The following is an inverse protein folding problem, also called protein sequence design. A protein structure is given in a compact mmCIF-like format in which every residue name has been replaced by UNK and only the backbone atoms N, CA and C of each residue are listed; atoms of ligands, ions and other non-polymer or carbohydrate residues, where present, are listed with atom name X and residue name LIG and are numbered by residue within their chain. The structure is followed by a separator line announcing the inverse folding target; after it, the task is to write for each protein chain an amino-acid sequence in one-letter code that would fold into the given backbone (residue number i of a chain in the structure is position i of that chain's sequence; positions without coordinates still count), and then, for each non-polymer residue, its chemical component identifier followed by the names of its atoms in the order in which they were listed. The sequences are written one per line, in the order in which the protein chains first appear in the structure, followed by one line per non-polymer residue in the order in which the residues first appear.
data_IF_399336269814
#
_entry.id   IF_399336269814
#
_cell.length_a   1.000
_cell.length_b   1.000
_cell.length_c   1.000
_cell.angle_alpha   90.00
_cell.angle_beta   90.00
_cell.angle_gamma   90.00
#
_symmetry.space_group_name_H-M   'P 1'
#
loop_
_entity.id
_entity.type
_entity.pdbx_description
1 polymer ?
#
# COMPACT_ATOMS: atom_id res chain seq x y z
N UNK A 1 1.37 28.14 -28.12
CA UNK A 1 0.94 27.85 -26.98
C UNK A 1 0.16 26.94 -26.14
N UNK A 2 -0.11 25.99 -27.32
CA UNK A 2 -0.47 25.19 -26.67
C UNK A 2 0.44 23.67 -25.26
N UNK A 3 1.61 24.43 -25.24
CA UNK A 3 2.58 23.82 -24.05
C UNK A 3 2.36 24.25 -23.14
N UNK A 4 1.65 25.50 -22.97
CA UNK A 4 1.54 26.31 -21.26
C UNK A 4 0.06 25.64 -20.89
N UNK A 5 -0.94 25.21 -21.66
CA UNK A 5 -2.24 24.25 -21.32
C UNK A 5 -2.05 23.04 -20.85
N UNK A 6 -0.70 22.47 -22.05
CA UNK A 6 -0.63 20.99 -21.54
C UNK A 6 0.24 21.06 -20.41
N UNK A 7 1.12 21.98 -19.52
CA UNK A 7 1.95 21.86 -18.83
C UNK A 7 1.19 21.99 -17.21
N UNK A 8 0.14 22.77 -17.21
CA UNK A 8 -0.73 22.61 -16.42
C UNK A 8 -1.39 22.05 -16.03
N UNK A 9 -1.87 21.67 -17.04
CA UNK A 9 -2.84 20.14 -17.04
C UNK A 9 -2.05 18.98 -16.20
N UNK A 10 -0.84 18.40 -16.89
CA UNK A 10 -0.08 17.71 -15.95
C UNK A 10 0.31 18.11 -14.65
N UNK A 11 0.82 19.21 -14.05
CA UNK A 11 0.81 19.51 -12.90
C UNK A 11 -0.26 18.47 -12.18
N UNK A 12 -1.30 19.41 -12.55
CA UNK A 12 -2.49 18.88 -11.73
C UNK A 12 -2.61 17.46 -12.03
N UNK A 13 -2.90 16.54 -12.81
CA UNK A 13 -2.62 15.37 -12.75
C UNK A 13 -1.65 14.69 -11.71
N UNK A 14 -0.54 15.35 -11.85
CA UNK A 14 0.85 14.62 -11.08
C UNK A 14 0.38 15.16 -9.51
N UNK A 15 -0.36 16.23 -9.59
CA UNK A 15 -0.76 16.76 -7.75
C UNK A 15 -2.02 15.52 -7.11
N UNK A 16 -2.67 15.37 -8.35
CA UNK A 16 -3.90 14.57 -7.70
C UNK A 16 -3.29 13.26 -7.85
N UNK A 17 -2.62 12.61 -8.22
CA UNK A 17 -1.73 11.13 -8.45
C UNK A 17 -1.34 10.94 -6.96
N UNK A 18 -0.25 12.32 -6.74
CA UNK A 18 0.58 12.26 -5.22
C UNK A 18 -0.63 12.08 -4.14
N UNK A 19 -1.26 13.24 -4.12
CA UNK A 19 -2.41 12.31 -3.01
C UNK A 19 -3.28 11.71 -2.81
N UNK A 20 -3.48 10.82 -4.21
CA UNK A 20 -4.23 9.47 -4.14
C UNK A 20 -2.90 8.42 -3.32
N UNK A 21 -1.48 8.53 -4.04
CA UNK A 21 -0.38 7.58 -3.72
C UNK A 21 -0.22 7.66 -2.13
N UNK A 22 -0.93 9.00 -1.72
CA UNK A 22 -0.36 9.01 -0.28
C UNK A 22 -1.42 8.67 1.09
N UNK A 23 -2.41 8.66 0.49
CA UNK A 23 -3.76 8.33 0.94
C UNK A 23 -3.95 6.41 0.56
N UNK A 24 -3.52 6.17 -0.38
CA UNK A 24 -3.35 4.66 -0.46
C UNK A 24 -2.47 4.16 0.57
N UNK A 25 -1.10 4.55 0.33
CA UNK A 25 0.01 4.44 1.42
C UNK A 25 -0.46 3.86 3.04
N UNK A 26 -1.16 5.61 2.73
CA UNK A 26 -1.40 5.25 4.34
C UNK A 26 -2.34 4.53 4.84
N UNK A 27 -3.64 4.48 3.92
CA UNK A 27 -4.33 2.90 3.80
C UNK A 27 -3.46 1.94 4.34
N UNK A 28 -2.41 1.40 3.79
CA UNK A 28 -1.80 0.18 3.65
C UNK A 28 -1.08 -0.02 5.04
N UNK A 29 -0.62 1.18 5.14
CA UNK A 29 0.07 0.81 6.65
C UNK A 29 -0.92 0.76 7.68
N UNK A 30 -1.41 1.59 7.87
CA UNK A 30 -2.48 1.33 8.71
C UNK A 30 -3.07 -0.32 8.99
N UNK A 31 -3.46 -0.80 7.78
CA UNK A 31 -4.01 -1.95 7.51
C UNK A 31 -2.88 -3.25 7.99
N UNK A 32 -1.91 -2.82 7.88
CA UNK A 32 -0.69 -3.75 7.98
C UNK A 32 -0.11 -3.98 9.56
N UNK A 33 -0.24 -2.21 9.82
CA UNK A 33 -0.02 -2.17 11.66
C UNK A 33 -1.20 -2.55 12.42
N UNK A 34 -2.60 -2.56 12.19
CA UNK A 34 -3.74 -3.05 12.80
C UNK A 34 -3.50 -4.76 12.46
N UNK A 35 -2.71 -5.28 11.71
CA UNK A 35 -2.99 -6.56 11.63
C UNK A 35 -1.62 -7.53 12.26
N UNK A 36 -0.75 -6.43 12.58
CA UNK A 36 0.42 -6.88 13.88
C UNK A 36 -0.31 -6.54 14.54
N UNK A 37 -1.09 -6.12 15.34
CA UNK A 37 -1.23 -5.90 16.73
C UNK A 37 -2.14 -6.97 17.17
N UNK A 38 -2.85 -7.87 16.29
CA UNK A 38 -4.39 -8.38 16.00
C UNK A 38 -3.28 -9.82 16.71
N UNK A 39 -3.78 -10.58 17.68
CA UNK A 39 -3.28 -11.79 18.44
C UNK A 39 -4.34 -12.72 18.07
N UNK A 40 -5.50 -12.48 17.50
CA UNK A 40 -6.37 -13.55 17.07
C UNK A 40 -5.63 -14.19 15.80
N UNK A 41 -5.47 -15.48 15.81
CA UNK A 41 -4.90 -16.21 14.45
C UNK A 41 -6.38 -16.19 13.09
N UNK A 42 -7.76 -16.49 13.88
CA UNK A 42 -8.47 -16.42 12.63
C UNK A 42 -8.40 -15.13 11.94
N UNK A 43 -8.92 -13.90 12.49
CA UNK A 43 -8.83 -12.73 12.16
C UNK A 43 -8.03 -12.12 10.92
N UNK A 44 -6.28 -12.77 11.67
CA UNK A 44 -5.46 -12.24 10.81
C UNK A 44 -5.34 -13.45 9.35
N UNK A 45 -5.75 -14.59 9.73
CA UNK A 45 -5.81 -14.98 8.58
C UNK A 45 -7.20 -14.86 7.14
N UNK A 46 -8.32 -14.09 7.78
CA UNK A 46 -8.86 -13.68 7.22
C UNK A 46 -8.67 -12.35 6.85
N UNK A 47 -7.60 -11.46 7.07
CA UNK A 47 -7.40 -10.76 6.53
C UNK A 47 -5.94 -10.13 5.82
N UNK A 48 -5.46 -11.26 5.96
CA UNK A 48 -3.94 -11.41 5.51
C UNK A 48 -4.26 -11.33 3.89
N UNK A 49 -4.97 -12.14 3.06
CA UNK A 49 -5.32 -12.12 1.45
C UNK A 49 -5.33 -10.38 1.34
N UNK A 50 -6.63 -10.03 2.23
CA UNK A 50 -6.30 -8.68 1.43
C UNK A 50 -5.65 -7.55 1.65
N UNK A 51 -4.40 -7.29 2.83
CA UNK A 51 -3.58 -6.79 2.95
C UNK A 51 -2.90 -7.10 1.98
N UNK A 52 -2.05 -8.24 1.85
CA UNK A 52 -1.51 -8.95 0.97
C UNK A 52 -1.62 -8.19 -0.45
N UNK A 53 -2.84 -8.50 -0.89
CA UNK A 53 -3.26 -7.94 -2.08
C UNK A 53 -3.17 -5.89 -2.27
N UNK A 54 -3.67 -5.43 -1.23
CA UNK A 54 -3.51 -3.95 -1.89
C UNK A 54 -1.96 -3.75 -1.52
N UNK A 55 -0.68 -4.53 -0.87
CA UNK A 55 0.83 -4.32 -0.59
C UNK A 55 1.22 -4.59 -2.45
N UNK A 56 0.65 -5.79 -3.05
CA UNK A 56 1.08 -5.96 -4.59
C UNK A 56 0.63 -5.12 -5.45
N UNK A 57 -0.88 -4.47 -5.28
CA UNK A 57 -0.78 -3.27 -5.92
C UNK A 57 -0.57 -2.22 -5.88
N UNK A 58 0.12 -1.56 -4.87
CA UNK A 58 1.04 -0.93 -4.71
C UNK A 58 2.36 -0.46 -5.14
N UNK A 59 2.71 -2.13 -4.84
CA UNK A 59 4.12 -2.07 -5.59
C UNK A 59 4.31 -2.19 -6.94
N UNK A 60 3.18 -2.52 -7.68
CA UNK A 60 2.66 -2.48 -9.20
C UNK A 60 2.87 -1.31 -9.33
N UNK A 61 2.10 -0.61 -9.19
CA UNK A 61 1.66 1.18 -9.22
C UNK A 61 3.30 1.73 -9.15
N UNK A 62 4.22 0.90 -8.62
CA UNK A 62 5.46 2.19 -7.59
C UNK A 62 5.00 3.11 -6.96
N UNK A 63 4.53 2.86 -6.01
CA UNK A 63 4.19 4.01 -5.10
C UNK A 63 5.12 3.28 -3.74
N UNK A 64 5.07 1.92 -3.56
CA UNK A 64 6.07 1.68 -3.10
C UNK A 64 7.34 0.66 -3.63
N UNK A 65 8.61 0.00 -3.08
CA UNK A 65 9.31 -0.59 -3.90
C UNK A 65 8.88 -2.02 -3.31
N UNK A 66 9.66 -2.79 -4.81
CA UNK A 66 8.50 -4.00 -4.57
C UNK A 66 9.49 -5.04 -3.48
N UNK A 67 10.52 -4.23 -3.41
CA UNK A 67 11.92 -5.80 -1.97
C UNK A 67 10.90 -4.49 -0.69
N UNK A 68 10.59 -3.68 -0.23
CA UNK A 68 9.22 -3.03 0.77
C UNK A 68 8.23 -4.02 0.50
N UNK A 69 7.76 -4.36 -0.79
CA UNK A 69 6.54 -4.90 -0.82
C UNK A 69 6.65 -6.24 0.15
N UNK A 70 7.88 -7.27 -0.42
CA UNK A 70 8.14 -7.96 -0.07
C UNK A 70 8.64 -8.45 1.62
N UNK A 71 8.99 -7.41 2.16
CA UNK A 71 9.45 -7.39 3.39
C UNK A 71 8.19 -7.21 4.47
N UNK A 72 7.26 -6.98 3.61
CA UNK A 72 6.06 -6.56 4.61
C UNK A 72 5.49 -7.76 4.96
N UNK A 73 4.90 -8.23 3.69
CA UNK A 73 4.61 -9.38 3.52
C UNK A 73 4.94 -10.64 4.01
N UNK A 74 6.11 -10.76 4.11
CA UNK A 74 7.49 -11.98 4.68
C UNK A 74 6.89 -11.67 6.30
N UNK A 75 6.59 -10.19 6.39
CA UNK A 75 6.66 -9.93 8.32
C UNK A 75 5.31 -10.53 9.03
N UNK A 76 4.12 -10.07 7.65
CA UNK A 76 2.91 -10.68 8.82
C UNK A 76 2.80 -11.89 8.20
N UNK A 77 3.46 -12.71 7.44
CA UNK A 77 3.25 -14.08 7.27
C UNK A 77 4.34 -14.75 8.42
N UNK A 78 5.18 -14.42 9.27
CA UNK A 78 5.85 -14.48 10.25
C UNK A 78 5.16 -14.41 11.37
N UNK A 79 4.16 -13.12 11.37
CA UNK A 79 3.44 -12.82 12.86
C UNK A 79 2.51 -13.68 12.67
N UNK A 80 1.72 -13.76 11.70
CA UNK A 80 0.71 -15.28 11.85
C UNK A 80 1.15 -16.35 12.52
N UNK A 81 2.16 -17.36 11.72
CA UNK A 81 3.09 -17.98 12.70
C UNK A 81 3.37 -18.09 13.91
N UNK A 82 3.27 -16.81 14.51
CA UNK A 82 3.87 -16.61 16.11
C UNK A 82 2.96 -16.39 16.47
N UNK A 83 1.46 -16.46 16.26
CA UNK A 83 0.06 -16.68 16.81
C UNK A 83 -0.68 -17.83 16.62
#
# INVERSE_FOLDING_TARGET
MAHHKSAKKRIKQDEVKTLQNKYYAKTMRNAVKKLRLETDKVVVTEALPKVVSMIDKLAKKNVIHKNKAANLKSSLVIHLNKI
#
